data_IF_089024408139
#
_entry.id   IF_089024408139
#
_cell.length_a   1.000
_cell.length_b   1.000
_cell.length_c   1.000
_cell.angle_alpha   90.00
_cell.angle_beta   90.00
_cell.angle_gamma   90.00
#
_symmetry.space_group_name_H-M   'P 1'
#
loop_
_entity.id
_entity.type
_entity.pdbx_description
1 polymer ?
#
# COMPACT_ATOMS: atom_id res chain seq x y z
N UNK A 1 7.26 -4.76 -19.79
CA UNK A 1 6.81 -4.84 -17.97
C UNK A 1 7.59 -3.74 -17.17
N UNK A 2 6.55 -2.54 -16.41
CA UNK A 2 7.19 -1.91 -15.70
C UNK A 2 7.49 -2.76 -14.27
N UNK A 3 9.20 -2.25 -13.99
CA UNK A 3 9.91 -2.82 -12.56
C UNK A 3 8.79 -2.13 -11.59
N UNK A 4 8.61 -2.75 -10.35
CA UNK A 4 7.99 -2.30 -9.06
C UNK A 4 8.54 -1.10 -8.59
N UNK A 5 9.59 -0.65 -9.11
CA UNK A 5 10.36 1.06 -8.49
C UNK A 5 9.65 1.64 -9.71
N UNK A 6 9.11 1.50 -10.59
CA UNK A 6 8.04 2.95 -11.68
C UNK A 6 7.00 2.50 -11.24
N UNK A 7 6.12 1.26 -10.69
CA UNK A 7 5.18 1.46 -10.45
C UNK A 7 4.64 2.10 -9.20
N UNK A 8 5.28 2.19 -8.48
CA UNK A 8 5.12 3.03 -7.01
C UNK A 8 5.59 4.34 -7.19
N UNK A 9 6.69 4.61 -8.10
CA UNK A 9 6.82 5.92 -8.39
C UNK A 9 5.69 6.75 -9.03
N UNK A 10 4.64 6.14 -9.66
CA UNK A 10 3.68 7.13 -10.12
C UNK A 10 2.32 7.25 -9.49
N UNK A 11 2.40 6.50 -8.38
CA UNK A 11 1.62 6.91 -7.17
C UNK A 11 1.79 7.92 -6.54
N UNK A 12 3.19 8.06 -5.88
CA UNK A 12 3.66 9.36 -5.28
C UNK A 12 3.63 10.64 -6.13
N UNK A 13 3.76 10.60 -7.39
CA UNK A 13 3.84 11.53 -8.55
C UNK A 13 2.31 11.93 -8.66
N UNK A 14 1.42 11.60 -8.70
CA UNK A 14 -0.06 11.57 -9.10
C UNK A 14 -0.63 12.24 -7.84
N UNK A 15 0.06 11.98 -6.89
CA UNK A 15 -0.62 12.48 -4.90
C UNK A 15 0.24 13.84 -5.26
N UNK A 16 1.40 14.18 -5.45
CA UNK A 16 1.54 15.76 -5.44
C UNK A 16 0.81 16.98 -6.52
N UNK A 17 -0.20 16.20 -7.30
CA UNK A 17 -0.76 17.31 -8.38
C UNK A 17 -1.49 17.91 -7.56
N UNK A 18 -2.37 18.95 -8.26
CA UNK A 18 -3.55 19.43 -7.70
C UNK A 18 -4.49 18.79 -7.92
N UNK A 19 -4.95 17.77 -7.25
CA UNK A 19 -6.10 17.57 -7.31
C UNK A 19 -7.47 17.86 -7.42
N UNK A 20 -7.85 17.85 -8.80
CA UNK A 20 -9.49 18.01 -8.42
C UNK A 20 -10.34 16.75 -8.60
N UNK A 21 -9.73 15.72 -8.82
CA UNK A 21 -10.55 14.83 -8.54
C UNK A 21 -10.70 14.00 -6.86
N UNK A 22 -11.52 14.06 -6.70
CA UNK A 22 -12.32 13.55 -5.16
C UNK A 22 -11.77 12.30 -4.88
N UNK A 23 -11.79 10.92 -5.43
CA UNK A 23 -11.25 9.74 -5.28
C UNK A 23 -10.14 9.10 -6.16
N UNK A 24 -9.16 8.85 -6.18
CA UNK A 24 -8.22 8.01 -6.74
C UNK A 24 -8.22 6.14 -7.08
N UNK A 25 -8.57 5.56 -7.94
CA UNK A 25 -8.34 4.18 -7.48
C UNK A 25 -6.90 3.89 -8.17
N UNK A 26 -6.63 3.14 -7.60
CA UNK A 26 -5.13 2.53 -7.80
C UNK A 26 -5.07 0.68 -8.52
N UNK A 27 -5.00 0.24 -9.40
CA UNK A 27 -5.44 -0.88 -9.69
C UNK A 27 -4.13 -1.31 -11.23
N UNK A 28 -3.65 -2.33 -10.78
CA UNK A 28 -2.78 -2.83 -11.79
C UNK A 28 -3.57 -2.28 -13.59
N UNK A 29 -2.23 -2.07 -14.37
CA UNK A 29 -2.84 -2.25 -15.43
C UNK A 29 -3.61 -3.68 -16.44
N UNK A 30 -3.20 -5.22 -16.03
CA UNK A 30 -4.01 -5.95 -16.39
C UNK A 30 -4.97 -5.78 -16.01
N UNK A 31 -6.11 -5.92 -16.79
CA UNK A 31 -7.70 -6.56 -16.27
C UNK A 31 -7.74 -7.74 -16.21
N UNK A 32 -6.33 -8.62 -16.57
CA UNK A 32 -6.91 -9.80 -16.06
C UNK A 32 -5.48 -9.96 -15.11
N UNK A 33 -5.79 -10.46 -14.37
CA UNK A 33 -4.66 -10.95 -13.16
C UNK A 33 -4.81 -11.16 -11.81
N UNK A 34 -3.73 -12.04 -11.59
CA UNK A 34 -3.73 -12.74 -10.11
C UNK A 34 -4.39 -12.07 -8.99
N UNK A 35 -3.72 -11.02 -8.63
CA UNK A 35 -4.25 -10.23 -7.96
C UNK A 35 -5.33 -9.20 -7.78
N UNK A 36 -6.50 -9.70 -8.78
CA UNK A 36 -7.88 -9.47 -8.58
C UNK A 36 -8.78 -11.00 -7.93
N UNK A 37 -9.51 -10.65 -7.38
CA UNK A 37 -10.33 -11.62 -6.03
C UNK A 37 -11.37 -12.48 -6.92
N UNK A 38 -12.23 -12.11 -8.10
CA UNK A 38 -12.65 -12.59 -8.77
C UNK A 38 -12.25 -13.96 -9.56
N UNK A 39 -13.22 -14.72 -9.43
CA UNK A 39 -12.59 -16.39 -10.05
C UNK A 39 -11.93 -16.07 -11.47
N UNK A 40 -12.27 -15.11 -12.22
CA UNK A 40 -12.02 -15.30 -13.80
C UNK A 40 -10.58 -14.34 -13.74
N UNK A 41 -10.33 -14.03 -12.01
CA UNK A 41 -9.13 -12.88 -12.75
C UNK A 41 -9.48 -11.57 -13.23
N UNK A 42 -11.07 -11.40 -13.13
CA UNK A 42 -11.15 -10.12 -13.68
C UNK A 42 -11.42 -9.09 -12.61
N UNK A 43 -10.68 -7.56 -13.18
CA UNK A 43 -10.90 -6.17 -12.43
C UNK A 43 -12.43 -5.62 -12.70
N UNK A 44 -12.69 -5.97 -13.66
CA UNK A 44 -13.97 -5.02 -13.99
C UNK A 44 -15.25 -5.46 -12.95
N UNK A 45 -15.68 -6.96 -12.29
CA UNK A 45 -16.54 -7.11 -11.28
C UNK A 45 -16.20 -5.78 -10.40
N UNK A 46 -15.23 -5.92 -9.89
CA UNK A 46 -15.04 -5.50 -8.93
C UNK A 46 -15.06 -3.51 -8.59
N UNK A 47 -14.58 -3.26 -9.80
CA UNK A 47 -14.69 -1.82 -10.12
C UNK A 47 -16.49 -1.16 -10.73
N UNK A 48 -16.53 -2.10 -11.01
CA UNK A 48 -18.18 -1.57 -11.35
C UNK A 48 -19.34 -1.56 -9.92
N UNK A 49 -18.87 -2.82 -9.04
CA UNK A 49 -19.69 -2.90 -7.92
C UNK A 49 -18.48 -1.98 -6.67
N UNK A 50 -17.54 -1.23 -7.28
CA UNK A 50 -17.05 -0.49 -5.64
C UNK A 50 -17.68 0.84 -5.58
N UNK A 51 -17.85 0.42 -4.03
CA UNK A 51 -18.88 1.81 -3.79
C UNK A 51 -18.26 2.90 -2.91
N UNK A 52 -18.13 3.94 -4.18
CA UNK A 52 -17.65 5.38 -3.87
C UNK A 52 -17.33 6.18 -2.42
N UNK A 53 -19.14 5.81 -2.47
CA UNK A 53 -19.83 6.60 -1.04
C UNK A 53 -19.17 5.57 0.17
N UNK A 54 -18.96 4.41 0.20
CA UNK A 54 -17.93 4.05 1.09
C UNK A 54 -16.60 4.38 1.29
N UNK A 55 -15.70 4.20 0.13
CA UNK A 55 -14.59 4.80 0.36
C UNK A 55 -14.40 6.71 0.63
N UNK A 56 -15.55 7.52 0.17
CA UNK A 56 -15.50 8.92 0.78
C UNK A 56 -15.50 8.87 2.08
N UNK A 57 -16.50 7.93 2.96
CA UNK A 57 -16.48 7.56 4.27
C UNK A 57 -15.35 7.61 5.52
N UNK A 58 -14.58 6.13 4.73
CA UNK A 58 -13.44 5.80 5.03
C UNK A 58 -12.13 6.19 4.30
N UNK A 59 -12.27 7.09 3.66
CA UNK A 59 -10.77 7.65 2.75
C UNK A 59 -9.99 6.81 2.73
N UNK A 60 -9.72 5.48 2.62
CA UNK A 60 -8.67 4.35 2.07
C UNK A 60 -9.66 3.22 1.81
N UNK A 61 -9.11 2.18 0.96
CA UNK A 61 -10.45 0.88 0.82
C UNK A 61 -9.64 0.09 0.12
N UNK A 62 -9.05 -0.99 0.36
CA UNK A 62 -7.97 -2.08 -0.32
C UNK A 62 -9.40 -3.01 -1.54
N UNK A 63 -8.83 -2.61 -2.49
CA UNK A 63 -9.87 -3.38 -3.38
C UNK A 63 -9.97 -4.88 -3.49
N UNK A 64 -8.82 -5.68 -2.47
CA UNK A 64 -9.14 -6.91 -2.26
C UNK A 64 -9.54 -6.87 -0.90
N UNK A 65 -10.64 -8.55 -0.73
CA UNK A 65 -10.99 -8.86 0.50
C UNK A 65 -11.32 -10.42 0.31
N UNK A 66 -9.71 -10.79 0.48
CA UNK A 66 -9.55 -11.89 0.47
C UNK A 66 -8.32 -12.78 1.51
N UNK A 67 -8.57 -13.56 2.43
CA UNK A 67 -8.41 -14.10 3.67
C UNK A 67 -7.10 -14.68 3.36
N UNK A 68 -6.83 -15.44 2.12
CA UNK A 68 -5.92 -16.21 2.13
C UNK A 68 -4.16 -15.53 1.36
N UNK A 69 -3.95 -14.06 1.74
CA UNK A 69 -2.55 -13.63 1.61
C UNK A 69 -3.09 -12.19 2.56
N UNK A 70 -2.14 -12.20 3.16
CA UNK A 70 -2.22 -10.91 4.21
C UNK A 70 -2.95 -11.02 5.03
N UNK A 71 -4.24 -11.68 5.56
CA UNK A 71 -4.87 -11.75 6.91
C UNK A 71 -5.24 -13.15 7.19
N UNK A 72 -5.05 -13.52 8.66
CA UNK A 72 -5.46 -12.28 9.66
C UNK A 72 -4.10 -11.94 10.27
N UNK A 73 -2.69 -12.46 9.64
CA UNK A 73 -1.24 -11.56 10.14
C UNK A 73 -0.29 -12.10 9.24
N UNK A 74 -0.03 -10.98 8.20
CA UNK A 74 0.58 -11.41 7.27
C UNK A 74 2.34 -10.98 7.94
N UNK A 75 2.51 -9.90 8.80
CA UNK A 75 3.60 -9.29 9.04
C UNK A 75 3.85 -9.20 10.44
N UNK A 76 4.66 -9.65 11.11
CA UNK A 76 4.84 -9.50 12.66
C UNK A 76 6.03 -8.74 12.33
N UNK A 77 6.17 -7.42 12.64
CA UNK A 77 7.19 -6.79 12.09
C UNK A 77 8.62 -6.69 13.01
N UNK A 78 7.84 -6.86 14.41
CA UNK A 78 9.22 -7.53 15.56
C UNK A 78 9.81 -8.93 15.68
N UNK A 79 8.53 -10.10 15.32
CA UNK A 79 8.74 -11.56 15.14
C UNK A 79 9.54 -11.63 14.23
N UNK A 80 9.56 -10.90 13.02
CA UNK A 80 9.69 -10.86 11.29
C UNK A 80 11.02 -10.54 11.63
N UNK A 81 11.71 -9.71 12.41
CA UNK A 81 12.84 -8.96 11.80
C UNK A 81 13.97 -9.86 11.79
N UNK A 82 14.55 -9.31 10.39
CA UNK A 82 15.66 -10.59 10.09
C UNK A 82 15.05 -12.06 9.61
N UNK A 83 13.87 -12.06 8.92
CA UNK A 83 13.57 -13.30 8.42
C UNK A 83 13.88 -13.50 7.15
N UNK A 84 14.42 -14.99 6.62
CA UNK A 84 14.65 -14.95 5.26
C UNK A 84 14.17 -16.05 4.85
N UNK A 85 13.92 -16.42 3.62
CA UNK A 85 12.94 -17.35 2.91
C UNK A 85 14.58 -18.07 2.23
N UNK A 86 15.10 -19.14 2.95
CA UNK A 86 16.46 -19.76 2.50
C UNK A 86 17.37 -19.22 2.08
N UNK A 87 17.71 -18.09 3.03
CA UNK A 87 19.01 -17.43 3.01
C UNK A 87 18.70 -16.21 2.27
N UNK A 88 17.39 -15.84 1.46
CA UNK A 88 17.02 -14.52 0.81
C UNK A 88 16.65 -14.07 1.94
N UNK A 89 16.84 -12.77 1.87
CA UNK A 89 15.86 -11.52 2.78
C UNK A 89 14.16 -11.17 2.04
N UNK A 90 13.45 -11.48 3.18
CA UNK A 90 12.13 -11.45 3.13
C UNK A 90 11.80 -10.05 3.22
N UNK A 91 10.29 -10.09 2.52
CA UNK A 91 9.75 -8.48 2.81
C UNK A 91 9.51 -8.24 4.59
N UNK A 92 9.09 -8.90 5.20
CA UNK A 92 8.53 -9.48 6.50
C UNK A 92 9.78 -8.93 7.27
N UNK A 93 11.25 -9.86 6.86
CA UNK A 93 12.33 -9.65 7.56
C UNK A 93 12.81 -7.91 7.27
N UNK A 94 12.28 -7.37 6.52
CA UNK A 94 12.93 -6.00 6.21
C UNK A 94 11.99 -4.77 6.69
N UNK A 95 10.81 -5.69 7.05
CA UNK A 95 9.85 -4.30 6.99
C UNK A 95 9.51 -3.43 8.56
N UNK A 96 10.33 -3.82 9.46
CA UNK A 96 10.29 -3.15 10.82
C UNK A 96 11.72 -2.25 10.28
N UNK A 97 12.64 -2.10 9.49
CA UNK A 97 13.62 -1.23 9.22
C UNK A 97 12.86 -0.01 8.39
N UNK A 98 12.21 -1.18 7.51
CA UNK A 98 11.82 -0.05 6.45
C UNK A 98 10.80 0.99 6.92
N UNK A 99 10.05 0.53 8.10
CA UNK A 99 9.40 1.63 8.75
C UNK A 99 9.58 2.32 9.62
N UNK A 100 11.01 2.17 10.14
CA UNK A 100 11.55 3.24 11.15
C UNK A 100 11.80 4.54 9.84
N UNK A 101 12.69 4.03 8.52
CA UNK A 101 13.06 4.75 7.64
C UNK A 101 11.68 5.28 6.81
N UNK A 102 10.65 5.14 7.00
CA UNK A 102 9.07 5.78 5.73
C UNK A 102 8.80 6.60 6.89
N UNK A 103 8.18 6.39 8.12
CA UNK A 103 7.58 6.55 8.82
C UNK A 103 8.11 6.88 10.26
N UNK A 104 8.66 7.72 10.06
CA UNK A 104 9.67 8.10 11.49
C UNK A 104 9.30 8.24 12.69
N UNK A 105 7.96 8.72 12.84
CA UNK A 105 7.01 9.21 14.11
C UNK A 105 6.40 8.09 14.33
N UNK A 106 5.81 7.17 13.95
CA UNK A 106 5.03 6.36 13.86
C UNK A 106 5.04 4.99 14.76
N UNK A 107 4.58 4.73 15.73
CA UNK A 107 5.15 3.45 16.47
C UNK A 107 5.03 1.80 15.46
N UNK A 108 5.56 1.18 15.42
CA UNK A 108 5.99 -0.45 14.43
C UNK A 108 4.63 -0.84 15.16
N UNK A 109 3.95 -1.29 14.42
CA UNK A 109 2.30 -2.28 14.30
C UNK A 109 3.16 -3.69 15.18
N UNK A 110 2.34 -4.11 15.95
CA UNK A 110 2.51 -5.52 16.43
C UNK A 110 2.10 -6.43 15.25
N UNK A 111 1.22 -6.30 14.51
CA UNK A 111 0.56 -7.18 13.61
C UNK A 111 0.03 -6.34 12.39
N UNK A 112 0.57 -6.78 11.23
CA UNK A 112 -0.05 -6.54 9.71
C UNK A 112 -0.81 -7.38 9.33
N UNK A 113 -2.12 -7.20 8.90
CA UNK A 113 -3.50 -7.40 8.75
C UNK A 113 -3.93 -7.12 7.51
N UNK A 114 -3.70 -6.98 6.36
CA UNK A 114 -3.91 -6.13 5.21
C UNK A 114 -3.57 -7.57 3.60
N UNK A 115 -5.32 -7.46 2.89
CA UNK A 115 -4.35 -8.56 1.81
C UNK A 115 -3.63 -7.53 1.24
N UNK A 116 -2.73 -8.52 0.30
CA UNK A 116 -1.56 -7.85 -0.19
C UNK A 116 -2.07 -6.98 -2.23
N UNK A 117 -1.04 -6.66 -2.09
CA UNK A 117 -0.95 -6.32 -3.68
C UNK A 117 -1.18 -4.84 -4.37
N UNK A 118 -1.40 -3.94 -3.76
CA UNK A 118 -1.24 -2.45 -3.62
C UNK A 118 -2.52 -1.82 -4.63
N UNK A 119 -3.55 -2.29 -4.98
CA UNK A 119 -4.85 -2.47 -5.32
C UNK A 119 -5.72 -1.89 -4.40
N UNK A 120 -5.84 0.13 -4.57
CA UNK A 120 -6.62 0.48 -3.53
C UNK A 120 -7.50 1.52 -3.91
N UNK A 121 -8.46 1.90 -3.34
CA UNK A 121 -9.17 3.43 -3.68
C UNK A 121 -8.50 4.20 -1.92
N UNK A 122 -8.30 5.33 -3.08
CA UNK A 122 -8.39 6.78 -1.45
C UNK A 122 -8.46 7.97 -2.37
N UNK A 123 -9.28 8.58 -1.13
CA UNK A 123 -9.42 9.91 -1.23
C UNK A 123 -8.75 11.33 -1.14
N UNK A 124 -9.19 12.32 -2.12
CA UNK A 124 -8.51 13.23 -1.87
C UNK A 124 -7.61 13.82 -0.30
N UNK A 125 -9.10 13.56 0.41
CA UNK A 125 -8.69 14.38 1.46
C UNK A 125 -8.08 13.53 2.56
N UNK A 126 -7.89 12.11 2.91
CA UNK A 126 -6.81 11.32 2.97
C UNK A 126 -5.68 11.14 2.39
N UNK A 127 -5.38 11.76 1.25
CA UNK A 127 -4.09 11.88 0.37
C UNK A 127 -3.31 13.28 1.20
N UNK A 128 -4.22 14.17 1.29
CA UNK A 128 -3.92 15.38 1.58
C UNK A 128 -3.87 15.96 3.41
N UNK A 129 -4.23 14.65 3.98
CA UNK A 129 -3.71 14.50 5.60
C UNK A 129 -2.19 14.39 5.68
N UNK A 130 -1.76 14.27 4.86
CA UNK A 130 -0.48 13.97 5.02
C UNK A 130 0.73 15.35 4.14
N UNK A 131 1.87 15.37 5.09
CA UNK A 131 2.48 16.47 4.23
C UNK A 131 3.19 15.83 2.71
N UNK A 132 3.22 16.98 1.58
CA UNK A 132 3.74 16.64 0.53
C UNK A 132 5.27 15.98 0.56
N UNK A 133 6.09 16.61 1.40
CA UNK A 133 7.50 16.37 1.95
C UNK A 133 7.62 14.70 2.39
N UNK A 134 6.34 14.15 2.51
CA UNK A 134 6.64 12.85 3.13
C UNK A 134 6.36 12.05 2.08
N UNK A 135 5.83 12.06 1.22
CA UNK A 135 5.77 11.54 -0.12
C UNK A 135 6.63 11.37 -0.98
N UNK A 136 7.74 12.71 -0.92
CA UNK A 136 8.75 12.93 -1.65
C UNK A 136 9.33 11.94 -0.97
N UNK A 137 9.81 12.00 0.53
CA UNK A 137 10.56 11.45 1.05
C UNK A 137 10.66 9.78 0.83
N UNK A 138 9.28 9.23 0.87
CA UNK A 138 8.89 7.91 0.90
C UNK A 138 9.19 7.46 -1.21
N UNK A 139 9.47 8.24 -1.77
CA UNK A 139 9.39 7.88 -3.00
C UNK A 139 11.34 8.13 -3.44
N UNK A 140 11.96 9.36 -2.90
CA UNK A 140 13.20 9.15 -2.68
C UNK A 140 13.82 8.06 -2.03
N UNK A 141 13.04 7.49 -1.15
CA UNK A 141 13.52 5.95 -0.82
C UNK A 141 13.22 4.96 -1.63
N UNK A 142 12.19 4.76 -2.00
CA UNK A 142 12.46 4.18 -3.08
C UNK A 142 13.00 3.94 -4.75
N UNK A 143 13.36 5.52 -4.75
CA UNK A 143 14.85 5.88 -5.46
C UNK A 143 16.07 5.17 -5.26
N UNK A 144 16.26 5.36 -3.89
CA UNK A 144 17.89 5.41 -3.62
C UNK A 144 18.33 4.17 -2.58
N UNK A 145 17.05 3.58 -2.07
CA UNK A 145 17.49 2.35 -1.59
C UNK A 145 17.89 1.24 -1.99
N UNK A 146 18.90 0.42 -1.09
CA UNK A 146 19.57 -0.53 -2.29
C UNK A 146 19.07 -1.82 -1.73
N UNK A 147 17.66 -1.67 -1.29
CA UNK A 147 16.84 -3.07 -1.28
C UNK A 147 16.10 -2.87 -2.56
N UNK A 148 15.91 -4.67 -2.93
CA UNK A 148 15.94 -5.12 -4.09
C UNK A 148 14.37 -4.37 -4.58
N UNK A 149 13.82 -4.45 -5.48
CA UNK A 149 12.32 -3.68 -6.25
C UNK A 149 11.49 -4.92 -5.83
N UNK A 150 11.33 -6.40 -5.59
CA UNK A 150 9.99 -6.90 -5.28
C UNK A 150 10.38 -6.92 -4.02
N UNK A 151 10.97 -6.50 -3.43
CA UNK A 151 11.00 -6.11 -1.27
C UNK A 151 10.49 -5.34 -0.78
N UNK A 152 11.27 -4.10 -1.52
CA UNK A 152 10.91 -2.55 -1.06
C UNK A 152 9.36 -2.06 -1.53
N UNK A 153 9.10 -2.75 -3.01
CA UNK A 153 7.45 -2.51 -3.37
C UNK A 153 6.75 -3.45 -2.28
N UNK A 154 7.36 -4.21 -2.03
CA UNK A 154 6.10 -5.27 -0.98
C UNK A 154 6.16 -4.62 0.08
N UNK A 155 7.11 -3.56 0.97
CA UNK A 155 7.19 -3.27 1.74
C UNK A 155 5.92 -2.04 2.05
N UNK A 156 6.13 -1.64 0.60
CA UNK A 156 4.80 -0.48 0.36
C UNK A 156 3.70 -1.25 0.19
N UNK A 157 3.33 -2.50 -0.49
CA UNK A 157 2.13 -2.95 -0.53
C UNK A 157 1.33 -3.34 1.08
N UNK A 158 1.81 -3.33 2.08
CA UNK A 158 1.50 -3.67 3.27
C UNK A 158 1.81 -2.43 3.73
N UNK A 159 2.08 -1.19 3.61
CA UNK A 159 2.07 -0.23 4.16
C UNK A 159 1.04 1.27 4.20
N UNK A 160 0.65 0.93 3.26
CA UNK A 160 -0.63 1.79 2.23
C UNK A 160 -1.61 2.38 3.13
N UNK A 161 -2.18 1.47 4.05
CA UNK A 161 -3.51 1.86 4.67
C UNK A 161 -2.78 2.63 6.15
N UNK A 162 -1.46 2.31 6.70
CA UNK A 162 -0.77 2.95 7.73
C UNK A 162 -0.36 4.25 7.14
N UNK A 163 -0.29 4.59 5.90
CA UNK A 163 0.12 5.69 5.37
C UNK A 163 -0.93 6.71 5.21
N UNK A 164 -2.06 6.31 6.02
CA UNK A 164 -2.91 6.98 5.89
C UNK A 164 -3.50 7.60 7.11
N UNK A 165 -3.38 8.82 8.16
CA UNK A 165 -3.68 9.00 9.72
C UNK A 165 -5.59 8.48 9.58
N UNK A 166 -5.75 7.79 10.30
CA UNK A 166 -7.41 7.45 10.08
C UNK A 166 -8.23 9.06 10.61
N UNK A 167 -8.90 9.37 10.09
CA UNK A 167 -9.62 10.42 10.68
C UNK A 167 -10.33 9.39 11.25
N UNK A 168 -10.41 9.39 12.82
CA UNK A 168 -11.29 9.85 13.96
C UNK A 168 -11.76 11.25 13.51
N UNK A 169 -13.48 10.94 13.95
CA UNK A 169 -13.46 12.31 13.84
C UNK A 169 -13.60 12.61 15.33
N UNK A 170 -13.04 13.65 15.77
CA UNK A 170 -13.42 14.32 17.56
C UNK A 170 -14.90 13.83 17.58
N UNK A 171 -15.35 13.30 18.09
CA UNK A 171 -17.01 13.05 19.14
C UNK A 171 -16.81 14.40 19.60
#
# INVERSE_FOLDING_TARGET
MLTPRRTVLVFATLICLPLTIASLIFIHASRFAWHNDDPDYDALPTLRNFRLSHLQEVGYANLRCVWVIGCPAEIKPIEDEGHENGGVPSAKGIFKQAWHELLLEMPVPEVVAVSCCSQFGVTRETIRSRLVEEYVRFRDWLLETPVEDSLSGRVFEFSWHSQFPSFTPLA
#
